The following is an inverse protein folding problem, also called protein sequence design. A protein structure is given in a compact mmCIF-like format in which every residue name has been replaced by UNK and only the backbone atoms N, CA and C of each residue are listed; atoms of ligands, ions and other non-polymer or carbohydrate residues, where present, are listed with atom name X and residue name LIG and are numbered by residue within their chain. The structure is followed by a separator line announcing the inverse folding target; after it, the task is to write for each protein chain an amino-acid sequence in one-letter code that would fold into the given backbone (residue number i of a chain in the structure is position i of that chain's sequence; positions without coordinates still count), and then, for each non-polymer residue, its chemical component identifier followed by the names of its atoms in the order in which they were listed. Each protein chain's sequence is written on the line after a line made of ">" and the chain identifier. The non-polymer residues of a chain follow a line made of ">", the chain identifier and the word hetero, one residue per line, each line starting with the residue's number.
data_IF_689106433719
#
_entry.id   IF_689106433719
#
_cell.length_a   1.000
_cell.length_b   1.000
_cell.length_c   1.000
_cell.angle_alpha   90.00
_cell.angle_beta   90.00
_cell.angle_gamma   90.00
#
_symmetry.space_group_name_H-M   'P 1'
#
loop_
_entity.id
_entity.type
_entity.pdbx_description
1 polymer ?
#
# COMPACT_ATOMS: atom_id res chain seq x y z
N UNK A 1 5.33 -14.20 -4.72
CA UNK A 1 4.09 -13.82 -4.55
C UNK A 1 4.52 -12.29 -5.46
N UNK A 2 3.33 -11.45 -5.77
CA UNK A 2 2.46 -10.42 -6.94
C UNK A 2 2.51 -9.36 -6.01
N UNK A 3 2.85 -8.42 -5.76
CA UNK A 3 2.62 -6.96 -5.44
C UNK A 3 1.83 -6.11 -7.08
N UNK A 4 0.54 -7.24 -7.34
CA UNK A 4 -0.14 -6.14 -8.40
C UNK A 4 -0.65 -5.08 -8.57
N UNK A 5 -0.69 -4.43 -9.42
CA UNK A 5 -1.35 -3.26 -9.85
C UNK A 5 -2.17 -3.27 -10.87
N UNK A 6 -3.77 -3.43 -10.68
CA UNK A 6 -4.63 -3.44 -11.51
C UNK A 6 -5.50 -2.48 -12.17
N UNK A 7 -5.78 -1.46 -12.97
CA UNK A 7 -6.03 -0.03 -13.29
C UNK A 7 -6.88 -0.09 -14.77
N UNK A 8 -8.81 0.39 -14.56
CA UNK A 8 -8.89 1.02 -15.51
C UNK A 8 -8.36 1.49 -16.60
N UNK A 9 -8.20 0.89 -17.90
CA UNK A 9 -7.30 1.87 -18.90
C UNK A 9 -8.20 3.10 -19.82
N UNK A 10 -9.66 2.80 -19.65
CA UNK A 10 -10.68 3.64 -20.21
C UNK A 10 -10.35 5.54 -19.05
N UNK A 11 -9.51 5.68 -18.02
CA UNK A 11 -9.90 6.34 -16.94
C UNK A 11 -8.26 6.36 -16.40
N UNK A 12 -7.09 5.49 -16.96
CA UNK A 12 -5.70 5.51 -16.53
C UNK A 12 -4.93 4.97 -17.85
N UNK A 13 -3.98 5.71 -17.77
CA UNK A 13 -2.56 5.55 -18.52
C UNK A 13 -1.53 5.29 -17.17
N UNK A 14 -0.84 4.40 -17.72
CA UNK A 14 0.34 3.86 -16.78
C UNK A 14 1.11 4.46 -18.31
N UNK A 15 2.35 5.38 -17.53
CA UNK A 15 3.40 5.64 -18.33
C UNK A 15 4.78 5.15 -17.80
N UNK A 16 4.80 4.55 -16.31
CA UNK A 16 6.66 3.98 -16.34
C UNK A 16 5.56 3.12 -15.23
N UNK A 17 6.44 1.63 -15.17
CA UNK A 17 6.30 0.98 -13.91
C UNK A 17 7.15 -0.10 -14.09
N UNK A 18 7.65 -0.64 -12.90
CA UNK A 18 8.21 -1.77 -12.42
C UNK A 18 8.21 -2.11 -11.38
N UNK A 19 9.10 -3.25 -11.19
CA UNK A 19 9.24 -4.21 -9.65
C UNK A 19 10.20 -4.45 -9.08
N UNK A 20 10.49 -4.17 -7.54
CA UNK A 20 11.98 -4.37 -7.60
C UNK A 20 11.76 -5.27 -6.06
N UNK A 21 12.71 -5.73 -5.65
CA UNK A 21 12.99 -6.91 -4.26
C UNK A 21 13.02 -5.74 -3.14
N UNK A 22 12.57 -6.22 -1.59
CA UNK A 22 12.48 -5.27 -1.01
C UNK A 22 14.12 -6.30 0.48
N UNK A 23 15.05 -5.90 -0.74
CA UNK A 23 16.20 -6.42 -0.15
C UNK A 23 17.39 -5.96 -0.33
N UNK A 24 18.80 -6.28 0.26
CA UNK A 24 19.83 -5.42 -0.01
C UNK A 24 20.20 -5.20 -1.58
N UNK A 25 19.66 -6.50 -1.96
CA UNK A 25 20.39 -6.60 -3.61
C UNK A 25 19.12 -6.12 -4.50
N UNK A 26 18.03 -4.64 -4.76
CA UNK A 26 16.60 -4.89 -5.20
C UNK A 26 16.34 -5.08 -6.24
N UNK A 27 17.91 -5.03 -7.44
CA UNK A 27 17.64 -4.92 -8.67
C UNK A 27 17.87 -6.48 -9.08
N UNK A 28 18.06 -7.47 -8.16
CA UNK A 28 17.71 -9.02 -8.60
C UNK A 28 17.13 -10.09 -7.63
N UNK A 29 16.72 -10.69 -8.21
CA UNK A 29 15.63 -11.76 -7.05
C UNK A 29 16.45 -12.46 -5.67
N UNK A 30 15.95 -11.60 -4.86
CA UNK A 30 16.33 -12.01 -3.64
C UNK A 30 15.70 -11.76 -2.13
N UNK A 31 15.90 -12.46 -1.36
CA UNK A 31 15.28 -12.22 0.08
C UNK A 31 16.23 -11.62 0.72
N UNK A 32 15.68 -10.40 1.61
CA UNK A 32 16.28 -9.29 2.13
C UNK A 32 16.05 -9.72 3.82
N UNK A 33 17.39 -9.30 4.45
CA UNK A 33 17.68 -9.05 5.63
C UNK A 33 16.90 -10.10 6.59
N UNK A 34 16.07 -10.72 7.71
CA UNK A 34 15.41 -11.23 8.44
C UNK A 34 14.39 -11.96 7.73
N UNK A 35 13.95 -11.86 6.49
CA UNK A 35 12.81 -12.26 6.06
C UNK A 35 12.84 -13.39 6.10
N UNK A 36 11.29 -13.92 6.04
CA UNK A 36 10.85 -15.27 5.59
C UNK A 36 10.34 -15.84 4.76
N UNK A 37 10.33 -14.73 3.96
CA UNK A 37 10.13 -14.97 1.94
C UNK A 37 10.71 -13.97 1.28
N UNK A 38 11.08 -13.85 0.11
CA UNK A 38 11.25 -12.69 -0.79
C UNK A 38 10.25 -11.75 -0.92
N UNK A 39 10.21 -10.57 -0.76
CA UNK A 39 9.39 -9.31 -0.94
C UNK A 39 9.68 -8.79 -1.90
N UNK A 40 8.64 -8.09 -2.85
CA UNK A 40 8.42 -7.42 -3.50
C UNK A 40 7.86 -6.12 -3.48
N UNK A 41 8.33 -4.80 -4.08
CA UNK A 41 7.46 -3.67 -4.25
C UNK A 41 7.04 -3.21 -5.98
N UNK A 42 6.25 -3.41 -6.26
CA UNK A 42 5.50 -2.77 -7.63
C UNK A 42 5.02 -1.38 -7.47
N UNK A 43 5.47 -0.76 -8.66
CA UNK A 43 5.35 0.85 -8.76
C UNK A 43 4.26 1.47 -10.00
N UNK A 44 4.29 2.30 -10.11
CA UNK A 44 3.85 2.72 -11.22
C UNK A 44 3.30 4.40 -11.10
N UNK A 45 3.95 4.99 -12.40
CA UNK A 45 3.44 6.48 -12.70
C UNK A 45 2.63 6.45 -13.83
N UNK A 46 1.34 6.75 -13.46
CA UNK A 46 0.03 7.02 -13.70
C UNK A 46 -0.50 8.36 -14.19
N UNK A 47 -1.45 8.36 -15.26
CA UNK A 47 -2.08 9.93 -15.12
C UNK A 47 -3.41 9.30 -15.44
N UNK A 48 -4.12 10.14 -14.68
CA UNK A 48 -5.93 10.09 -14.90
C UNK A 48 -6.30 10.73 -16.15
N UNK A 49 -6.90 9.92 -17.11
CA UNK A 49 -7.18 10.34 -18.10
C UNK A 49 -8.11 12.02 -17.78
N UNK A 50 -9.32 11.83 -17.06
CA UNK A 50 -10.16 12.70 -17.19
C UNK A 50 -9.50 13.77 -16.57
N UNK A 51 -8.50 14.32 -15.91
CA UNK A 51 -7.95 15.60 -15.25
C UNK A 51 -6.66 15.59 -15.64
N UNK A 52 -6.12 14.81 -16.42
CA UNK A 52 -4.73 14.85 -16.94
C UNK A 52 -4.06 14.78 -15.90
N UNK A 53 -4.05 14.72 -14.48
CA UNK A 53 -3.13 15.00 -13.48
C UNK A 53 -2.53 13.05 -13.52
N UNK A 54 -1.19 13.43 -13.00
CA UNK A 54 0.23 12.51 -12.99
C UNK A 54 0.01 11.84 -11.55
N UNK A 55 -0.18 10.81 -11.05
CA UNK A 55 0.62 10.59 -9.70
C UNK A 55 1.38 9.30 -9.65
N UNK A 56 1.67 8.61 -8.23
CA UNK A 56 3.04 7.66 -8.44
C UNK A 56 1.67 7.10 -7.51
N UNK A 57 2.43 5.77 -7.39
CA UNK A 57 1.96 4.99 -7.05
C UNK A 57 2.75 3.56 -6.87
N UNK A 58 2.58 3.15 -5.57
CA UNK A 58 3.61 1.76 -4.98
C UNK A 58 2.67 0.64 -4.48
N UNK A 59 2.62 -0.93 -4.42
CA UNK A 59 1.78 -1.53 -4.17
C UNK A 59 2.95 -2.32 -3.59
N UNK A 60 2.69 -3.19 -2.19
CA UNK A 60 3.91 -3.95 -1.81
C UNK A 60 3.05 -5.11 -0.39
N UNK A 61 3.89 -5.81 -0.12
CA UNK A 61 3.75 -6.83 1.14
C UNK A 61 4.50 -7.01 1.41
N UNK A 62 5.16 -6.76 2.93
CA UNK A 62 5.84 -6.45 3.73
C UNK A 62 6.20 -7.81 3.85
N UNK A 63 7.30 -8.41 4.75
CA UNK A 63 7.30 -9.95 5.48
C UNK A 63 6.80 -9.59 7.30
N UNK A 64 6.06 -10.93 7.31
CA UNK A 64 5.57 -11.15 8.48
C UNK A 64 5.84 -11.53 9.62
N UNK A 65 7.24 -11.86 9.41
CA UNK A 65 7.87 -12.03 10.83
C UNK A 65 9.54 -11.24 10.81
N UNK A 66 10.08 -10.91 10.06
CA UNK A 66 11.24 -10.33 9.60
C UNK A 66 11.13 -8.97 10.06
N UNK A 67 11.13 -8.60 11.34
CA UNK A 67 11.43 -7.13 12.05
C UNK A 67 12.38 -6.51 11.12
N UNK A 68 13.21 -6.70 10.83
CA UNK A 68 14.84 -5.90 10.21
C UNK A 68 14.01 -6.01 8.34
N UNK A 69 13.64 -6.77 8.05
CA UNK A 69 12.83 -6.85 6.63
C UNK A 69 11.80 -6.03 6.51
N UNK A 70 10.37 -6.23 7.58
CA UNK A 70 9.59 -4.75 7.81
C UNK A 70 10.23 -3.46 7.54
N UNK A 71 10.80 -3.11 8.34
CA UNK A 71 11.76 -1.75 8.75
C UNK A 71 12.21 -1.03 7.31
N UNK A 72 13.59 -1.72 7.26
CA UNK A 72 14.27 -1.68 6.05
C UNK A 72 13.40 -1.36 4.65
N UNK A 73 12.47 -2.51 4.35
CA UNK A 73 11.67 -2.68 3.03
C UNK A 73 10.83 -1.11 3.28
N UNK A 74 10.13 -0.72 4.19
CA UNK A 74 9.68 0.70 4.26
C UNK A 74 10.62 1.77 3.64
N UNK A 75 11.72 1.33 4.29
CA UNK A 75 13.04 2.44 4.63
C UNK A 75 13.69 2.54 2.91
N UNK A 76 13.45 1.52 2.27
CA UNK A 76 13.66 1.11 0.91
C UNK A 76 12.95 1.43 -0.16
N UNK A 77 11.66 1.21 0.24
CA UNK A 77 10.51 2.02 -0.51
C UNK A 77 10.70 3.43 -0.68
N UNK A 78 10.75 4.21 0.44
CA UNK A 78 10.80 5.49 0.69
C UNK A 78 12.22 5.92 -0.40
N UNK A 79 13.14 5.93 0.00
CA UNK A 79 14.35 5.63 -0.55
C UNK A 79 14.15 5.61 -2.14
N UNK A 80 13.58 4.50 -2.57
CA UNK A 80 13.48 4.76 -4.21
C UNK A 80 12.44 5.38 -5.01
N UNK A 81 11.31 5.46 -4.16
CA UNK A 81 10.06 6.57 -4.42
C UNK A 81 10.79 8.07 -4.40
N UNK A 82 11.89 8.47 -3.73
CA UNK A 82 12.10 10.01 -3.65
C UNK A 82 12.99 9.68 -4.97
N UNK A 83 14.05 8.65 -5.14
CA UNK A 83 14.67 8.99 -6.88
C UNK A 83 13.94 8.93 -8.07
N UNK A 84 12.53 8.22 -8.20
CA UNK A 84 11.63 8.05 -9.29
C UNK A 84 10.86 9.04 -9.46
N UNK A 85 10.30 9.72 -8.32
CA UNK A 85 9.33 10.74 -8.06
C UNK A 85 10.08 12.13 -7.60
N UNK A 86 11.24 12.70 -8.77
CA UNK A 86 11.62 13.98 -8.05
C UNK A 86 11.29 15.13 -8.59
N UNK A 87 9.94 15.26 -9.08
CA UNK A 87 9.09 16.56 -9.19
C UNK A 87 7.97 15.99 -7.95
N UNK A 88 8.21 15.06 -7.17
CA UNK A 88 6.89 15.21 -5.97
C UNK A 88 5.51 15.15 -6.80
N UNK A 89 5.20 14.10 -7.30
CA UNK A 89 4.18 13.97 -8.17
C UNK A 89 3.09 13.43 -6.39
N UNK A 90 1.90 13.50 -6.58
CA UNK A 90 1.10 13.01 -5.73
C UNK A 90 1.36 11.16 -5.91
N UNK A 91 1.24 11.20 -4.51
CA UNK A 91 1.31 9.40 -4.33
C UNK A 91 0.74 8.44 -3.31
N UNK A 92 0.15 7.47 -3.59
CA UNK A 92 -0.22 6.37 -3.10
C UNK A 92 0.80 5.26 -2.92
N UNK A 93 0.93 5.36 -1.20
CA UNK A 93 1.61 3.73 -0.98
C UNK A 93 0.52 2.64 -0.45
N UNK A 94 0.81 1.86 -0.97
CA UNK A 94 -0.51 0.82 -0.28
C UNK A 94 -0.05 -0.59 0.06
N UNK A 95 -0.90 -1.57 0.83
CA UNK A 95 -0.79 -2.42 0.72
C UNK A 95 -0.70 -3.48 2.15
N UNK A 96 -0.59 -4.86 2.37
CA UNK A 96 -0.41 -5.50 3.67
C UNK A 96 1.13 -5.10 4.12
N UNK A 97 0.91 -4.29 5.29
CA UNK A 97 2.54 -4.25 5.58
C UNK A 97 3.01 -5.15 6.86
N UNK A 98 1.99 -6.09 7.76
CA UNK A 98 2.32 -7.29 8.57
C UNK A 98 2.75 -5.92 9.87
N UNK A 99 2.19 -5.10 9.65
CA UNK A 99 2.69 -4.32 11.34
C UNK A 99 1.19 -3.25 11.61
N UNK A 100 1.24 -3.43 12.82
CA UNK A 100 0.07 -2.97 13.50
C UNK A 100 0.65 -1.14 13.68
N UNK A 101 -0.12 -0.14 13.91
CA UNK A 101 -0.13 0.96 13.87
C UNK A 101 0.27 1.70 14.90
N UNK A 102 0.73 1.05 15.85
CA UNK A 102 1.94 1.10 16.85
C UNK A 102 3.21 0.99 16.97
N UNK A 103 3.42 0.71 15.57
CA UNK A 103 4.84 -0.22 15.16
C UNK A 103 5.65 1.12 14.64
N UNK A 104 6.76 0.85 14.92
CA UNK A 104 7.72 2.74 14.73
C UNK A 104 7.94 2.74 13.16
N UNK A 105 7.84 1.82 12.47
CA UNK A 105 7.77 2.17 11.22
C UNK A 105 6.53 2.59 10.12
N UNK A 106 5.76 2.35 11.47
CA UNK A 106 3.97 3.18 10.60
C UNK A 106 4.23 4.68 11.24
N UNK A 107 4.37 5.06 12.42
CA UNK A 107 4.86 6.22 13.51
C UNK A 107 5.71 6.93 12.64
N UNK A 108 7.14 6.29 12.04
CA UNK A 108 7.43 6.92 10.88
C UNK A 108 7.35 7.59 9.67
N UNK A 109 6.38 6.67 9.40
CA UNK A 109 5.49 6.83 8.01
C UNK A 109 4.50 7.64 8.48
N UNK A 110 3.54 8.00 9.18
CA UNK A 110 2.56 8.81 9.37
C UNK A 110 3.57 10.58 9.84
N UNK A 111 4.56 10.73 9.76
CA UNK A 111 5.51 12.05 9.51
C UNK A 111 5.51 12.40 8.29
N UNK A 112 5.29 11.72 7.52
CA UNK A 112 5.76 12.29 5.89
C UNK A 112 4.53 11.84 4.77
N UNK A 113 3.61 10.69 5.27
CA UNK A 113 2.62 10.57 4.60
C UNK A 113 0.67 10.66 5.17
N UNK A 114 0.32 10.88 5.12
CA UNK A 114 -1.01 11.09 5.31
C UNK A 114 -2.29 9.49 5.43
N UNK A 115 -2.51 9.03 6.28
CA UNK A 115 -3.35 7.49 6.27
C UNK A 115 -4.64 7.96 5.76
N UNK A 116 -5.08 7.33 4.76
CA UNK A 116 -6.14 7.34 4.38
C UNK A 116 -7.33 6.51 5.42
N UNK A 117 -6.82 6.33 6.43
CA UNK A 117 -7.92 5.33 7.60
C UNK A 117 -8.06 6.51 8.20
N UNK A 118 -7.19 7.36 8.48
CA UNK A 118 -7.54 8.18 9.76
C UNK A 118 -7.98 9.70 9.87
N UNK A 119 -7.45 9.63 7.88
CA UNK A 119 -7.82 11.38 7.37
C UNK A 119 -8.97 11.40 6.73
N UNK A 120 -9.85 10.37 6.44
CA UNK A 120 -10.73 10.24 5.38
C UNK A 120 -12.03 10.55 6.27
N UNK A 121 -12.95 11.68 5.40
CA UNK A 121 -14.30 12.12 6.07
C UNK A 121 -15.11 11.02 6.71
N UNK A 122 -15.75 10.30 6.09
CA UNK A 122 -16.39 8.84 6.03
C UNK A 122 -15.31 7.37 6.15
N UNK A 123 -15.12 7.12 7.66
CA UNK A 123 -14.31 6.39 7.48
C UNK A 123 -14.44 4.92 9.22
N UNK A 124 -14.21 3.92 8.28
CA UNK A 124 -14.41 2.63 9.03
C UNK A 124 -13.31 2.60 9.85
N UNK A 125 -13.56 2.08 10.88
CA UNK A 125 -13.03 1.54 11.97
C UNK A 125 -12.60 0.20 11.91
N UNK A 126 -13.43 -0.77 11.25
CA UNK A 126 -12.70 -2.36 11.79
C UNK A 126 -11.38 -2.35 10.65
N UNK A 127 -11.10 -3.65 11.63
CA UNK A 127 -9.50 -4.08 10.83
C UNK A 127 -10.16 -4.61 9.64
N UNK A 128 -8.81 -4.58 8.99
CA UNK A 128 -9.01 -5.48 7.67
C UNK A 128 -8.31 -7.06 7.48
N UNK A 129 -7.30 -7.60 8.61
CA UNK A 129 -7.16 -8.56 8.82
C UNK A 129 -8.39 -9.44 9.48
N UNK A 130 -8.63 -10.12 8.87
CA UNK A 130 -10.23 -10.93 9.31
C UNK A 130 -9.77 -12.52 10.04
N UNK A 131 -9.06 -13.22 9.66
CA UNK A 131 -8.13 -14.49 10.27
C UNK A 131 -9.56 -15.19 9.96
N UNK A 132 -10.37 -15.35 8.93
CA UNK A 132 -11.41 -16.37 8.71
C UNK A 132 -12.41 -16.05 9.66
N UNK A 133 -12.30 -15.24 10.41
CA UNK A 133 -13.75 -14.68 11.11
C UNK A 133 -12.86 -15.29 12.67
N UNK A 134 -11.54 -15.17 12.91
CA UNK A 134 -10.73 -15.63 14.46
C UNK A 134 -9.90 -14.63 14.86
N UNK A 135 -10.15 -13.20 14.14
CA UNK A 135 -9.01 -12.12 14.54
C UNK A 135 -9.50 -10.70 13.89
N UNK A 136 -9.56 -9.64 14.41
CA UNK A 136 -9.49 -8.33 13.40
C UNK A 136 -8.50 -7.65 13.94
N UNK A 137 -7.92 -7.28 12.77
CA UNK A 137 -6.32 -6.30 13.13
C UNK A 137 -6.09 -5.35 12.19
N UNK A 138 -5.10 -4.01 12.10
CA UNK A 138 -5.52 -4.07 10.84
C UNK A 138 -3.59 -3.92 10.80
N UNK A 139 -3.64 -4.10 9.53
CA UNK A 139 -2.09 -4.47 9.23
C UNK A 139 -2.09 -4.10 7.41
N UNK A 140 -3.15 -3.79 6.95
CA UNK A 140 -2.85 -2.83 5.71
C UNK A 140 -3.40 -1.99 5.49
N UNK A 141 -2.61 -1.39 4.92
CA UNK A 141 -2.89 0.42 4.31
C UNK A 141 -2.85 0.75 3.26
N UNK A 142 -3.61 1.92 3.33
CA UNK A 142 -3.52 3.26 2.04
C UNK A 142 -2.97 4.28 2.70
N UNK A 143 -1.72 4.65 2.08
CA UNK A 143 -1.08 5.79 2.58
C UNK A 143 -0.99 6.99 1.45
N UNK A 144 -1.04 8.51 1.28
CA UNK A 144 -1.14 9.03 0.35
C UNK A 144 -0.14 10.68 1.04
N UNK A 145 -0.24 11.07 -0.47
CA UNK A 145 0.61 12.65 -0.34
C UNK A 145 0.62 13.33 -0.80
N UNK A 146 0.03 14.43 -1.59
CA UNK A 146 0.04 15.37 -2.47
C UNK A 146 -1.20 15.63 -3.03
N UNK A 147 -2.32 14.75 -2.58
CA UNK A 147 -3.67 14.76 -3.01
C UNK A 147 -4.15 15.90 -1.47
N UNK A 148 -5.35 16.21 -1.92
CA UNK A 148 -5.93 17.58 -1.29
C UNK A 148 -7.06 16.83 -0.69
N UNK A 149 -7.65 16.15 -0.40
CA UNK A 149 -8.37 15.57 0.38
C UNK A 149 -8.74 13.67 0.59
N UNK A 150 -9.44 13.08 1.13
CA UNK A 150 -9.98 11.77 1.34
C UNK A 150 -10.87 11.75 1.54
N UNK A 151 -12.11 11.64 0.83
CA UNK A 151 -13.82 11.65 0.95
C UNK A 151 -14.33 10.57 1.91
N UNK A 152 -13.56 9.24 1.43
CA UNK A 152 -14.20 8.49 1.83
C UNK A 152 -12.80 7.18 2.15
N UNK A 153 -13.08 6.55 3.33
CA UNK A 153 -12.35 5.12 3.91
C UNK A 153 -13.06 3.86 3.70
N UNK A 154 -12.97 2.66 3.39
CA UNK A 154 -14.24 1.88 3.93
C UNK A 154 -13.30 0.53 3.90
N UNK A 155 -13.64 -0.49 4.72
CA UNK A 155 -13.35 -2.42 5.26
C UNK A 155 -14.41 -2.92 4.21
N UNK A 156 -14.29 -3.58 3.58
CA UNK A 156 -15.44 -4.27 2.57
C UNK A 156 -15.15 -5.70 3.33
N UNK A 157 -16.28 -5.66 3.93
CA UNK A 157 -16.70 -6.71 4.81
C UNK A 157 -17.76 -7.33 4.31
N UNK A 158 -18.07 -7.55 3.33
CA UNK A 158 -19.70 -8.02 2.85
C UNK A 158 -19.50 -9.63 2.44
N UNK A 159 -21.02 -10.41 2.87
CA UNK A 159 -20.52 -11.56 2.48
C UNK A 159 -20.55 -11.48 1.12
N UNK A 160 -20.49 -12.86 0.19
CA UNK A 160 -20.30 -13.18 -1.01
C UNK A 160 -20.84 -14.37 -1.17
N UNK A 161 -21.98 -14.66 -2.02
CA UNK A 161 -22.43 -16.05 -2.51
C UNK A 161 -22.95 -16.77 -1.37
N UNK A 162 -22.84 -16.18 -0.16
CA UNK A 162 -22.87 -16.89 1.51
C UNK A 162 -22.15 -17.84 1.49
N UNK A 163 -20.79 -17.29 1.47
CA UNK A 163 -19.24 -17.91 1.47
C UNK A 163 -19.03 -16.41 2.43
N UNK A 164 -18.73 -16.69 4.01
CA UNK A 164 -18.15 -15.54 4.68
C UNK A 164 -16.93 -14.50 4.59
N UNK A 165 -16.06 -15.98 4.34
CA UNK A 165 -14.83 -15.11 4.10
C UNK A 165 -14.59 -15.50 2.75
N UNK A 166 -14.10 -14.62 1.58
CA UNK A 166 -13.46 -15.20 0.50
C UNK A 166 -11.68 -14.95 0.56
N UNK A 167 -11.29 -14.26 1.85
CA UNK A 167 -10.00 -14.16 2.40
C UNK A 167 -9.80 -13.81 3.50
N UNK A 168 -8.56 -14.19 4.10
CA UNK A 168 -8.27 -13.70 5.39
C UNK A 168 -8.13 -12.23 5.87
N UNK A 169 -8.49 -11.57 4.97
CA UNK A 169 -7.99 -10.62 4.88
C UNK A 169 -9.20 -9.40 4.08
N UNK A 170 -10.31 -8.31 4.81
CA UNK A 170 -11.12 -7.69 4.18
C UNK A 170 -10.20 -6.39 2.44
N UNK A 171 -11.10 -6.38 1.91
CA UNK A 171 -10.35 -5.56 0.88
C UNK A 171 -11.00 -3.83 1.39
N UNK A 172 -9.59 -2.80 1.10
CA UNK A 172 -9.87 -1.63 1.24
C UNK A 172 -10.28 -0.52 0.86
N UNK A 173 -10.88 0.17 0.76
CA UNK A 173 -11.52 0.85 -0.75
C UNK A 173 -11.04 2.36 -0.05
N UNK A 174 -10.78 3.33 -0.64
CA UNK A 174 -10.73 4.93 -0.48
C UNK A 174 -10.97 5.83 -2.15
N UNK A 175 -11.08 6.76 -1.70
CA UNK A 175 -11.55 8.18 -2.97
C UNK A 175 -10.19 9.11 -1.91
N UNK A 176 -9.44 9.18 -3.26
CA UNK A 176 -8.60 10.50 -3.08
C UNK A 176 -8.86 11.81 -3.95
N UNK A 177 -9.17 12.83 -3.83
CA UNK A 177 -8.96 14.01 -4.43
C UNK A 177 -7.59 14.67 -4.99
N UNK A 178 -7.64 15.27 -6.21
CA UNK A 178 -6.46 16.21 -6.07
C UNK A 178 -6.85 17.19 -5.94
#
# INVERSE_FOLDING_TARGET
>A
EHAAIMFNKQTIKVMEWGTYWLSETPDIPSKGWDASYPRTATWAKMRHLPSGKEFFIVNTHLDHRGKLAQKNGLSLIRERVAKMNPDGLPMILMGDFNVFSDNPCIVELDKEMTSARTSAIDSDTKGSYNGWGTAERVIDYIYYSGFSQCPIFKVIDKTYAKVPYISDHYPLFTILQF
#
